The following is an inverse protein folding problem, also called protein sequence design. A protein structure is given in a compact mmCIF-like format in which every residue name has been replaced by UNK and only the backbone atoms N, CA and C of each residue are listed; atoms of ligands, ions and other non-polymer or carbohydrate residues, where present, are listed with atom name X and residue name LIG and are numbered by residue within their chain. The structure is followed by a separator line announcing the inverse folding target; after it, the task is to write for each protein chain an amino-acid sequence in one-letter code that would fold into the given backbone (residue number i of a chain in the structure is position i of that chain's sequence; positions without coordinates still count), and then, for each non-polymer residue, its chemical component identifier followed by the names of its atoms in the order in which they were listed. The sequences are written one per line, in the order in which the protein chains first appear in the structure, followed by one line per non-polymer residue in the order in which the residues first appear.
data_IF_751888109018
#
_entry.id   IF_751888109018
#
_cell.length_a   1.000
_cell.length_b   1.000
_cell.length_c   1.000
_cell.angle_alpha   90.00
_cell.angle_beta   90.00
_cell.angle_gamma   90.00
#
_symmetry.space_group_name_H-M   'P 1'
#
loop_
_entity.id
_entity.type
_entity.pdbx_description
1 polymer ?
#
# COMPACT_ATOMS: atom_id res chain seq x y z
N UNK A 1 20.20 -5.61 -5.53
CA UNK A 1 19.77 -3.97 -5.58
C UNK A 1 18.40 -4.53 -5.85
N UNK A 2 16.84 -4.61 -5.31
CA UNK A 2 15.93 -4.26 -5.41
C UNK A 2 15.18 -2.81 -5.49
N UNK A 3 14.74 -3.06 -7.26
CA UNK A 3 14.33 -1.71 -7.60
C UNK A 3 13.07 -1.13 -7.11
N UNK A 4 13.32 -0.03 -5.82
CA UNK A 4 11.87 0.15 -5.65
C UNK A 4 10.86 0.79 -6.73
N UNK A 5 9.67 0.77 -6.07
CA UNK A 5 8.45 1.07 -7.18
C UNK A 5 8.64 2.29 -7.57
N UNK A 6 8.53 3.06 -8.16
CA UNK A 6 8.38 4.43 -8.40
C UNK A 6 7.49 4.94 -7.58
N UNK A 7 7.68 6.37 -7.36
CA UNK A 7 6.66 7.32 -6.43
C UNK A 7 5.23 7.28 -6.80
N UNK A 8 4.51 7.87 -6.35
CA UNK A 8 3.18 7.99 -6.87
C UNK A 8 3.36 9.57 -6.81
N UNK A 9 2.94 9.86 -8.86
CA UNK A 9 3.11 11.00 -9.33
C UNK A 9 2.21 11.69 -8.58
N UNK A 10 2.66 13.32 -8.85
CA UNK A 10 1.82 14.53 -8.38
C UNK A 10 1.07 15.04 -9.02
N UNK A 11 -0.05 14.27 -9.66
CA UNK A 11 -1.17 15.21 -10.81
C UNK A 11 -2.57 15.25 -9.62
N UNK A 12 -3.09 16.18 -9.63
CA UNK A 12 -3.58 16.79 -8.80
C UNK A 12 -4.64 16.98 -9.06
N UNK A 13 -5.38 16.85 -10.82
CA UNK A 13 -6.18 16.52 -11.73
C UNK A 13 -7.11 14.84 -11.25
N UNK A 14 -5.96 13.93 -11.49
CA UNK A 14 -5.67 12.65 -11.55
C UNK A 14 -6.01 12.23 -10.33
N UNK A 15 -5.67 12.85 -9.12
CA UNK A 15 -5.71 12.77 -7.96
C UNK A 15 -7.18 12.73 -7.77
N UNK A 16 -7.51 14.03 -7.82
CA UNK A 16 -9.03 14.69 -8.04
C UNK A 16 -10.20 13.91 -8.44
N UNK A 17 -9.59 12.90 -9.70
CA UNK A 17 -10.56 11.57 -10.25
C UNK A 17 -10.49 10.68 -9.04
N UNK A 18 -9.44 10.14 -8.53
CA UNK A 18 -9.33 9.10 -7.43
C UNK A 18 -9.90 9.39 -6.25
N UNK A 19 -9.82 10.74 -5.44
CA UNK A 19 -10.29 10.89 -4.79
C UNK A 19 -12.37 10.61 -4.80
N UNK A 20 -13.03 11.51 -6.12
CA UNK A 20 -13.87 11.50 -6.35
C UNK A 20 -14.60 9.87 -6.09
N UNK A 21 -14.16 9.40 -6.76
CA UNK A 21 -14.12 7.47 -6.81
C UNK A 21 -14.23 6.81 -5.70
N UNK A 22 -13.29 7.14 -5.07
CA UNK A 22 -13.22 6.59 -3.18
C UNK A 22 -14.31 7.16 -2.55
N UNK A 23 -14.63 7.97 -2.96
CA UNK A 23 -15.87 8.93 -1.98
C UNK A 23 -17.30 8.34 -2.39
N UNK A 24 -17.46 7.80 -3.79
CA UNK A 24 -18.50 7.45 -4.43
C UNK A 24 -18.38 6.17 -4.18
N UNK A 25 -17.56 5.21 -3.93
CA UNK A 25 -17.62 4.23 -3.96
C UNK A 25 -18.03 3.60 -2.17
N UNK A 26 -17.99 5.09 -1.36
CA UNK A 26 -18.32 4.47 -0.06
C UNK A 26 -17.15 3.59 0.70
N UNK A 27 -15.89 4.28 0.02
CA UNK A 27 -14.83 3.09 0.54
C UNK A 27 -14.28 3.49 1.82
N UNK A 28 -14.93 3.20 3.19
CA UNK A 28 -14.72 4.04 3.80
C UNK A 28 -14.29 2.82 5.31
N UNK A 29 -14.15 3.55 6.09
CA UNK A 29 -13.44 2.51 7.32
C UNK A 29 -15.13 1.82 8.15
N UNK A 30 -15.61 2.91 8.27
CA UNK A 30 -17.48 2.13 8.44
C UNK A 30 -17.96 1.25 7.42
N UNK A 31 -17.68 1.52 6.31
CA UNK A 31 -18.34 0.58 5.28
C UNK A 31 -17.41 -0.88 5.28
N UNK A 32 -16.25 -0.81 5.39
CA UNK A 32 -15.23 -2.10 5.58
C UNK A 32 -15.74 -2.87 6.82
N UNK A 33 -15.89 -1.89 7.89
CA UNK A 33 -16.60 -2.94 8.98
C UNK A 33 -18.07 -3.46 8.38
N UNK A 34 -18.87 -3.09 7.70
CA UNK A 34 -20.31 -3.66 7.08
C UNK A 34 -19.69 -4.36 6.08
N UNK A 35 -19.10 -4.88 5.53
CA UNK A 35 -18.27 -5.86 3.99
C UNK A 35 -17.60 -7.36 5.20
N UNK A 36 -17.05 -6.92 6.02
CA UNK A 36 -16.31 -7.20 7.04
C UNK A 36 -16.70 -8.08 8.07
N UNK A 37 -16.87 -8.92 8.62
CA UNK A 37 -16.76 -9.46 9.96
C UNK A 37 -16.29 -8.98 10.70
N UNK A 38 -15.77 -9.35 12.24
CA UNK A 38 -15.41 -8.56 13.56
C UNK A 38 -14.01 -9.31 13.13
N UNK A 39 -14.44 -10.99 12.60
CA UNK A 39 -13.08 -11.88 12.72
C UNK A 39 -12.56 -11.65 12.00
N UNK A 40 -12.90 -11.12 10.44
CA UNK A 40 -11.86 -10.69 9.45
C UNK A 40 -11.33 -9.37 9.59
N UNK A 41 -11.66 -8.32 10.12
CA UNK A 41 -11.44 -6.69 10.78
C UNK A 41 -10.19 -7.66 11.50
N UNK A 42 -10.00 -8.35 12.59
CA UNK A 42 -9.15 -8.58 13.32
C UNK A 42 -8.17 -9.63 13.10
N UNK A 43 -8.68 -9.95 11.98
CA UNK A 43 -6.95 -11.06 11.51
C UNK A 43 -6.24 -10.07 10.41
N UNK A 44 -7.27 -9.04 10.20
CA UNK A 44 -6.39 -7.88 8.78
C UNK A 44 -5.20 -7.38 10.24
N UNK A 45 -6.04 -6.58 11.44
CA UNK A 45 -4.94 -6.10 12.50
C UNK A 45 -3.63 -7.19 12.64
N UNK A 46 -3.67 -8.27 12.26
CA UNK A 46 -2.83 -8.79 12.93
C UNK A 46 -2.05 -9.65 11.78
N UNK A 47 -2.05 -8.61 10.28
CA UNK A 47 -1.52 -9.26 8.79
C UNK A 47 -2.21 -10.72 8.48
N UNK A 48 -3.36 -11.18 9.00
CA UNK A 48 -3.73 -12.16 8.14
C UNK A 48 -5.00 -11.82 7.15
N UNK A 49 -4.65 -11.87 6.41
CA UNK A 49 -5.59 -11.31 4.83
C UNK A 49 -6.65 -12.34 4.57
N UNK A 50 -6.56 -14.09 4.65
CA UNK A 50 -7.24 -14.80 4.76
C UNK A 50 -8.97 -14.85 4.85
N UNK A 51 -9.29 -14.32 5.98
CA UNK A 51 -10.59 -14.59 6.68
C UNK A 51 -11.54 -12.79 5.77
N UNK A 52 -10.59 -12.01 5.27
CA UNK A 52 -11.40 -11.03 4.42
C UNK A 52 -11.54 -11.41 3.02
N UNK A 53 -10.58 -11.95 2.44
CA UNK A 53 -10.43 -12.72 1.20
C UNK A 53 -11.50 -13.45 0.85
N UNK A 54 -11.76 -14.60 1.68
CA UNK A 54 -12.76 -15.69 1.36
C UNK A 54 -14.12 -14.41 1.72
N UNK A 55 -14.63 -13.89 2.72
CA UNK A 55 -15.71 -12.97 2.61
C UNK A 55 -15.91 -11.77 1.24
N UNK A 56 -14.74 -11.15 0.68
CA UNK A 56 -14.94 -10.37 -0.37
C UNK A 56 -14.91 -11.43 -1.72
N UNK A 57 -14.61 -12.55 -1.49
CA UNK A 57 -14.53 -13.50 -2.72
C UNK A 57 -15.92 -12.91 -4.02
N UNK A 58 -15.80 -12.59 -5.29
CA UNK A 58 -16.96 -12.31 -5.85
C UNK A 58 -17.69 -11.55 -5.40
N UNK A 59 -17.62 -10.72 -5.11
CA UNK A 59 -18.25 -9.32 -4.75
C UNK A 59 -17.96 -8.31 -5.65
N UNK A 60 -19.13 -7.68 -6.60
CA UNK A 60 -18.58 -6.43 -7.45
C UNK A 60 -18.93 -5.38 -6.65
N UNK A 61 -19.24 -5.19 -5.34
CA UNK A 61 -18.90 -3.95 -5.05
C UNK A 61 -17.81 -3.25 -5.11
N UNK A 62 -18.10 -2.02 -5.25
CA UNK A 62 -16.89 -1.46 -5.72
C UNK A 62 -15.69 -1.26 -4.13
N UNK A 63 -16.28 -0.92 -3.03
CA UNK A 63 -15.09 -0.83 -2.18
C UNK A 63 -15.14 -2.32 -1.77
N UNK A 64 -15.65 -3.33 -1.66
CA UNK A 64 -15.14 -5.03 -2.18
C UNK A 64 -13.59 -4.68 -3.13
N UNK A 65 -13.80 -4.51 -4.15
CA UNK A 65 -13.18 -4.44 -5.41
C UNK A 65 -11.83 -3.58 -4.66
N UNK A 66 -12.09 -1.89 -4.16
CA UNK A 66 -10.42 -1.23 -3.51
C UNK A 66 -10.14 -2.57 -2.72
N UNK A 67 -10.78 -2.54 -1.86
CA UNK A 67 -10.19 -3.65 -0.69
C UNK A 67 -9.17 -4.70 -1.12
N UNK A 68 -9.87 -5.76 -2.01
CA UNK A 68 -9.66 -6.88 -2.62
C UNK A 68 -7.70 -6.49 -3.34
N UNK A 69 -8.22 -5.16 -4.04
CA UNK A 69 -7.07 -4.76 -4.57
C UNK A 69 -5.57 -3.93 -4.02
N UNK A 70 -6.21 -3.21 -3.20
CA UNK A 70 -5.46 -2.40 -2.35
C UNK A 70 -4.75 -2.56 -1.07
N UNK A 71 -5.41 -3.64 -0.41
CA UNK A 71 -5.15 -4.12 0.96
C UNK A 71 -5.18 -5.03 1.08
N UNK A 72 -5.56 -5.95 0.41
CA UNK A 72 -5.34 -7.41 0.27
C UNK A 72 -4.29 -7.72 -0.76
N UNK A 73 -4.15 -6.79 -1.70
CA UNK A 73 -2.62 -6.89 -2.95
C UNK A 73 -3.04 -8.18 -3.77
N UNK A 74 -4.79 -8.39 -4.15
CA UNK A 74 -5.25 -9.14 -4.97
C UNK A 74 -5.24 -8.56 -6.62
N UNK A 75 -4.39 -9.30 -7.61
CA UNK A 75 -5.04 -9.29 -8.65
C UNK A 75 -6.27 -8.73 -8.99
N UNK A 76 -7.05 -7.83 -9.81
CA UNK A 76 -8.30 -7.69 -10.35
C UNK A 76 -8.48 -7.24 -11.86
N UNK A 77 -8.98 -8.00 -12.85
CA UNK A 77 -9.48 -6.98 -13.84
C UNK A 77 -9.70 -5.67 -14.30
N UNK A 78 -8.88 -5.13 -15.18
CA UNK A 78 -9.15 -4.17 -15.99
C UNK A 78 -10.43 -3.72 -15.76
N UNK A 79 -11.34 -3.97 -16.32
CA UNK A 79 -13.04 -4.02 -16.04
C UNK A 79 -14.03 -3.60 -14.70
N UNK A 80 -13.25 -4.28 -13.83
CA UNK A 80 -13.51 -4.28 -12.41
C UNK A 80 -13.12 -2.92 -11.78
N UNK A 81 -12.02 -2.95 -12.14
CA UNK A 81 -11.21 -1.52 -11.36
C UNK A 81 -11.70 -0.22 -12.37
N UNK A 82 -11.59 -0.49 -13.50
CA UNK A 82 -12.58 0.72 -14.03
C UNK A 82 -14.28 0.85 -13.75
N UNK A 83 -15.08 0.01 -13.47
CA UNK A 83 -16.34 -0.10 -12.59
C UNK A 83 -16.28 0.32 -10.86
N UNK A 84 -15.39 -0.04 -10.48
CA UNK A 84 -15.03 0.62 -8.92
C UNK A 84 -14.45 2.09 -8.84
N UNK A 85 -13.65 2.17 -10.52
CA UNK A 85 -12.96 3.64 -10.61
C UNK A 85 -13.20 4.34 -11.72
N UNK A 86 -14.98 4.59 -11.70
CA UNK A 86 -15.19 5.46 -13.09
C UNK A 86 -14.98 7.04 -13.67
N UNK A 87 -14.53 7.59 -12.88
CA UNK A 87 -13.90 8.76 -13.17
C UNK A 87 -12.19 8.48 -13.07
N UNK A 88 -11.80 8.01 -12.83
CA UNK A 88 -9.87 7.87 -12.77
C UNK A 88 -9.45 6.50 -14.04
N UNK A 89 -10.62 5.86 -13.59
CA UNK A 89 -10.05 4.41 -14.49
C UNK A 89 -9.11 3.79 -14.66
N UNK A 90 -8.58 2.60 -15.14
CA UNK A 90 -7.09 1.76 -15.46
C UNK A 90 -6.25 2.84 -15.44
N UNK A 91 -6.34 3.29 -16.66
CA UNK A 91 -5.01 4.49 -17.47
C UNK A 91 -4.85 5.47 -16.30
N UNK A 92 -5.37 5.82 -15.54
CA UNK A 92 -5.49 6.91 -14.55
C UNK A 92 -4.60 6.39 -13.42
N UNK A 93 -5.17 5.26 -12.88
CA UNK A 93 -4.27 4.35 -11.97
C UNK A 93 -2.87 4.30 -12.06
N UNK A 94 -2.28 3.65 -13.50
CA UNK A 94 -0.98 3.61 -14.11
C UNK A 94 -0.32 5.06 -14.32
N UNK A 95 -1.37 6.24 -14.42
CA UNK A 95 -0.16 7.08 -15.04
C UNK A 95 0.16 8.13 -13.01
N UNK A 96 -0.71 7.70 -12.52
CA UNK A 96 -0.43 7.78 -10.64
C UNK A 96 0.96 7.01 -10.31
N UNK A 97 0.72 5.59 -11.39
CA UNK A 97 1.54 4.47 -10.51
C UNK A 97 1.55 3.88 -9.41
N UNK A 98 -0.31 3.91 -9.08
CA UNK A 98 -0.67 3.02 -8.33
C UNK A 98 -0.34 1.85 -8.60
N UNK A 99 -1.12 1.50 -9.82
CA UNK A 99 -1.05 0.17 -10.28
C UNK A 99 -0.37 -0.78 -11.83
N UNK A 100 -0.54 -1.43 -11.74
CA UNK A 100 0.22 -1.53 -12.84
C UNK A 100 0.10 -3.24 -13.46
N UNK A 101 -0.60 -3.49 -14.97
CA UNK A 101 -0.65 -4.20 -16.22
C UNK A 101 0.67 -5.75 -15.41
N UNK A 102 -0.20 -6.40 -15.49
CA UNK A 102 0.25 -8.41 -15.06
C UNK A 102 -0.80 -8.96 -16.10
N UNK A 103 0.92 -10.04 -16.32
CA UNK A 103 0.13 -11.09 -17.27
C UNK A 103 -0.35 -12.51 -16.54
N UNK A 104 -1.15 -13.24 -17.40
CA UNK A 104 -1.78 -14.41 -16.72
C UNK A 104 -1.34 -15.27 -15.82
N UNK A 105 0.11 -15.61 -16.06
CA UNK A 105 0.81 -16.12 -15.16
C UNK A 105 0.87 -15.72 -13.72
N UNK A 106 1.63 -14.70 -13.86
CA UNK A 106 1.93 -13.75 -12.33
C UNK A 106 0.45 -13.48 -11.74
N UNK A 107 -0.94 -13.36 -12.34
CA UNK A 107 -1.89 -13.24 -11.75
C UNK A 107 -2.32 -14.33 -10.74
N UNK A 108 -2.63 -15.81 -11.65
CA UNK A 108 -2.49 -16.82 -11.44
C UNK A 108 -1.71 -17.33 -10.30
N UNK A 109 -0.22 -17.08 -10.19
CA UNK A 109 1.01 -17.21 -8.89
C UNK A 109 0.51 -16.34 -8.16
N UNK A 110 -0.09 -15.10 -8.19
CA UNK A 110 -0.47 -14.07 -7.23
C UNK A 110 -1.68 -14.54 -5.97
N UNK A 111 -2.44 -14.84 -6.98
CA UNK A 111 -3.80 -15.50 -6.28
C UNK A 111 -3.90 -16.55 -5.41
N UNK A 112 -2.74 -17.14 -6.08
CA UNK A 112 -2.40 -18.80 -5.67
C UNK A 112 -1.78 -18.64 -3.80
N UNK A 113 -0.67 -17.40 -4.06
CA UNK A 113 0.50 -17.11 -3.23
C UNK A 113 -0.67 -16.19 -1.96
N UNK A 114 -1.46 -16.01 -2.16
CA UNK A 114 -2.57 -14.94 -1.52
C UNK A 114 -3.78 -16.09 -0.44
N UNK A 115 -3.76 -17.41 -1.10
CA UNK A 115 -4.52 -18.04 -0.74
C UNK A 115 -3.64 -19.29 0.26
N UNK A 116 -2.26 -19.41 0.31
CA UNK A 116 -1.28 -20.30 1.13
C UNK A 116 -0.66 -19.32 2.09
N UNK A 117 -0.81 -18.08 2.10
CA UNK A 117 -0.19 -17.21 3.68
C UNK A 117 -1.16 -17.44 4.99
N UNK A 118 -2.17 -18.15 4.34
CA UNK A 118 -3.01 -18.50 5.69
C UNK A 118 -2.83 -19.72 6.28
N UNK A 119 -1.48 -20.82 5.95
CA UNK A 119 -1.66 -21.85 6.64
C UNK A 119 -0.37 -21.63 7.46
N UNK A 120 -0.74 -22.26 9.01
CA UNK A 120 0.07 -22.59 9.93
C UNK A 120 1.22 -22.98 9.17
N UNK A 121 2.25 -22.31 8.97
CA UNK A 121 4.12 -22.84 8.75
C UNK A 121 3.83 -24.14 9.89
N UNK A 122 3.53 -25.71 9.30
CA UNK A 122 4.34 -26.70 9.64
C UNK A 122 5.59 -26.72 9.39
N UNK A 123 6.42 -27.14 10.60
CA UNK A 123 7.66 -27.86 10.95
C UNK A 123 8.27 -28.60 9.80
N UNK A 124 9.19 -28.57 9.67
CA UNK A 124 9.55 -30.22 8.50
C UNK A 124 9.66 -31.23 9.70
N UNK A 125 8.49 -31.80 9.52
CA UNK A 125 9.22 -33.30 10.07
C UNK A 125 10.08 -33.70 9.49
N UNK A 126 10.70 -34.87 9.87
CA UNK A 126 11.98 -35.58 9.19
C UNK A 126 11.73 -36.57 8.05
N UNK A 127 12.65 -36.61 7.35
CA UNK A 127 12.69 -37.41 5.64
C UNK A 127 12.37 -38.94 6.07
N UNK A 128 11.01 -38.94 5.40
CA UNK A 128 11.38 -40.87 4.80
C UNK A 128 11.78 -40.82 3.13
N UNK A 129 12.64 -41.44 2.75
CA UNK A 129 13.02 -41.42 1.53
C UNK A 129 12.27 -42.87 0.86
N UNK A 130 11.12 -42.34 -0.33
CA UNK A 130 11.54 -43.23 -1.60
C UNK A 130 10.34 -43.03 -2.09
N UNK A 131 10.18 -42.81 -3.04
CA UNK A 131 8.87 -42.48 -4.46
C UNK A 131 9.62 -42.28 -5.73
N UNK A 132 9.74 -44.21 -6.40
CA UNK A 132 10.36 -43.73 -7.72
C UNK A 132 9.47 -42.80 -8.86
N UNK A 133 10.51 -42.34 -9.74
CA UNK A 133 10.26 -41.94 -10.99
C UNK A 133 9.37 -42.46 -11.75
N UNK A 134 8.18 -42.19 -12.30
CA UNK A 134 7.41 -42.76 -13.66
C UNK A 134 7.78 -41.69 -14.46
N UNK A 135 8.21 -41.77 -15.56
CA UNK A 135 8.24 -41.22 -17.10
C UNK A 135 6.99 -41.08 -17.73
N UNK A 136 6.38 -39.97 -18.05
CA UNK A 136 5.50 -40.19 -19.17
C UNK A 136 5.58 -40.54 -20.56
N UNK A 137 4.89 -40.72 -21.24
CA UNK A 137 5.08 -40.90 -22.48
C UNK A 137 4.55 -39.75 -23.25
N UNK A 138 5.90 -39.52 -24.52
CA UNK A 138 5.90 -38.72 -25.44
C UNK A 138 4.52 -39.13 -26.61
N UNK A 139 3.58 -37.95 -26.99
CA UNK A 139 2.94 -37.91 -27.94
C UNK A 139 2.83 -37.54 -28.94
N UNK A 140 3.00 -37.96 -30.41
CA UNK A 140 3.01 -37.98 -31.45
C UNK A 140 2.37 -36.56 -32.16
N UNK A 141 3.45 -35.56 -32.90
CA UNK A 141 2.75 -34.33 -33.86
C UNK A 141 1.94 -34.74 -34.66
N UNK A 142 0.76 -34.69 -35.20
CA UNK A 142 0.42 -34.36 -36.24
C UNK A 142 0.21 -33.27 -37.09
N UNK A 143 0.97 -33.49 -38.26
CA UNK A 143 0.69 -31.78 -39.27
C UNK A 143 -0.60 -31.79 -39.98
N UNK A 144 -0.98 -30.35 -39.09
CA UNK A 144 -2.47 -29.65 -39.28
C UNK A 144 -2.70 -28.84 -41.40
N UNK A 145 -3.14 -30.06 -42.10
CA UNK A 145 -3.37 -28.94 -43.57
C UNK A 145 -4.50 -28.09 -42.98
N UNK A 146 -4.09 -26.45 -43.54
CA UNK A 146 -4.79 -25.15 -43.55
C UNK A 146 -5.83 -25.13 -44.46
N UNK A 147 -7.42 -25.60 -44.07
CA UNK A 147 -8.20 -25.30 -44.81
C UNK A 147 -8.70 -24.04 -45.66
N UNK A 148 -8.88 -23.85 -47.01
CA UNK A 148 -9.36 -22.50 -47.43
C UNK A 148 -10.22 -21.66 -47.11
N UNK A 149 -11.21 -21.89 -46.42
CA UNK A 149 -12.36 -21.37 -46.02
C UNK A 149 -11.99 -20.03 -44.43
N UNK A 150 -10.74 -19.77 -44.50
CA UNK A 150 -10.93 -18.67 -43.09
C UNK A 150 -11.64 -17.80 -43.22
N UNK A 151 -12.29 -17.43 -42.50
CA UNK A 151 -13.55 -16.72 -42.03
C UNK A 151 -11.96 -15.09 -41.35
N UNK A 152 -12.83 -14.18 -41.51
CA UNK A 152 -12.53 -13.24 -41.36
C UNK A 152 -12.03 -13.21 -39.81
N UNK A 153 -10.88 -12.41 -39.69
CA UNK A 153 -10.71 -12.50 -38.19
C UNK A 153 -12.49 -12.02 -37.24
N UNK A 154 -12.69 -12.34 -36.61
CA UNK A 154 -13.62 -12.17 -35.57
C UNK A 154 -12.85 -10.46 -34.46
N UNK A 155 -13.95 -9.38 -34.45
CA UNK A 155 -13.20 -8.10 -34.05
C UNK A 155 -12.34 -8.69 -32.58
N UNK A 156 -11.43 -8.37 -32.72
CA UNK A 156 -10.69 -8.49 -31.36
C UNK A 156 -10.99 -7.87 -30.01
N UNK A 157 -11.77 -8.63 -29.31
CA UNK A 157 -12.50 -8.37 -28.33
C UNK A 157 -11.21 -7.83 -27.24
N UNK A 158 -11.30 -6.46 -26.58
CA UNK A 158 -10.01 -5.96 -26.13
C UNK A 158 -9.88 -6.72 -24.89
N UNK A 159 -8.69 -6.94 -24.60
CA UNK A 159 -7.97 -7.88 -23.34
C UNK A 159 -8.22 -7.59 -22.35
N UNK A 160 -9.04 -7.96 -21.67
CA UNK A 160 -9.46 -7.32 -20.17
C UNK A 160 -8.34 -7.74 -18.86
N UNK A 161 -7.21 -6.89 -18.80
CA UNK A 161 -5.59 -7.27 -18.29
C UNK A 161 -6.18 -7.54 -17.06
N UNK A 162 -4.81 -8.35 -16.09
CA UNK A 162 -4.83 -8.12 -14.74
C UNK A 162 -3.68 -7.02 -14.59
N UNK A 163 -4.35 -6.58 -13.27
CA UNK A 163 -3.98 -5.40 -12.78
C UNK A 163 -3.59 -5.90 -11.43
N UNK A 164 -2.46 -5.45 -10.85
CA UNK A 164 -1.86 -5.54 -9.25
C UNK A 164 -1.47 -4.00 -9.06
N UNK A 165 -1.91 -4.02 -7.76
CA UNK A 165 -1.77 -2.39 -7.11
C UNK A 165 0.18 -2.68 -6.70
N UNK A 166 0.42 -1.59 -6.63
CA UNK A 166 1.80 -1.04 -6.59
C UNK A 166 2.15 -0.40 -5.04
N UNK A 167 1.46 0.41 -4.67
CA UNK A 167 1.02 0.68 -3.28
C UNK A 167 -0.26 -0.06 -2.31
N UNK A 168 -0.09 0.41 -0.87
CA UNK A 168 -1.16 0.11 0.06
C UNK A 168 -2.12 1.58 -0.28
N UNK A 169 -3.08 0.98 -0.70
CA UNK A 169 -3.63 2.34 0.02
C UNK A 169 -4.84 2.07 1.07
N UNK A 170 -5.50 2.25 1.61
CA UNK A 170 -6.85 2.04 2.60
C UNK A 170 -7.06 3.65 3.32
N UNK A 171 -8.72 3.27 3.74
CA UNK A 171 -9.50 4.53 4.29
C UNK A 171 -8.38 4.36 5.62
N UNK A 172 -8.92 5.48 6.71
CA UNK A 172 -8.67 5.82 7.53
C UNK A 172 -9.43 6.48 8.29
N UNK A 173 -10.18 6.67 9.30
CA UNK A 173 -11.04 7.27 10.14
C UNK A 173 -10.46 7.55 11.65
N UNK A 174 -11.42 8.84 12.31
CA UNK A 174 -10.94 9.25 13.76
C UNK A 174 -11.85 10.01 13.45
N UNK A 175 -12.31 9.98 15.19
CA UNK A 175 -12.82 10.74 15.82
C UNK A 175 -12.68 11.84 16.56
N UNK A 176 -11.96 13.04 16.47
CA UNK A 176 -11.46 14.11 16.58
C UNK A 176 -12.27 15.70 17.35
N UNK A 177 -11.42 16.10 17.89
CA UNK A 177 -12.49 17.40 19.14
C UNK A 177 -13.28 18.34 17.50
N UNK A 178 -12.82 18.12 16.79
CA UNK A 178 -13.44 19.16 15.37
C UNK A 178 -14.41 18.19 14.70
N UNK A 179 -14.93 17.14 15.09
CA UNK A 179 -15.39 16.57 14.19
C UNK A 179 -14.86 15.04 13.88
N UNK A 180 -15.53 14.03 12.95
CA UNK A 180 -15.27 12.81 12.38
C UNK A 180 -14.45 13.15 10.90
N UNK A 181 -13.32 12.78 10.76
CA UNK A 181 -12.41 12.50 10.13
C UNK A 181 -12.50 11.51 8.92
N UNK A 182 -11.94 11.76 7.73
CA UNK A 182 -11.51 10.10 6.88
C UNK A 182 -10.79 10.89 5.74
N UNK A 183 -9.54 9.58 5.91
CA UNK A 183 -8.15 9.95 4.69
C UNK A 183 -8.06 8.76 4.27
N UNK A 184 -7.76 8.62 2.88
CA UNK A 184 -7.27 7.57 2.16
C UNK A 184 -5.72 8.11 2.51
N UNK A 185 -5.01 6.87 2.85
CA UNK A 185 -3.85 6.77 2.53
C UNK A 185 -3.09 5.37 2.18
N UNK A 186 -1.68 6.55 0.93
CA UNK A 186 -1.16 5.55 0.59
C UNK A 186 0.29 5.27 1.47
N UNK A 187 0.49 3.65 1.14
CA UNK A 187 2.14 3.66 1.89
C UNK A 187 2.75 2.47 0.69
N UNK A 188 4.28 2.01 0.95
CA UNK A 188 4.21 0.89 0.27
C UNK A 188 3.89 -0.52 0.57
N UNK A 189 3.73 -1.73 0.03
CA UNK A 189 3.18 -3.01 0.27
C UNK A 189 4.27 -3.50 1.31
N UNK A 190 3.91 -3.95 2.21
CA UNK A 190 5.06 -4.86 3.60
C UNK A 190 4.96 -5.97 2.36
N UNK A 191 5.97 -6.89 3.36
CA UNK A 191 6.73 -8.20 3.01
C UNK A 191 5.62 -9.18 2.74
N UNK A 192 4.24 -9.31 3.93
CA UNK A 192 3.37 -10.16 3.86
C UNK A 192 2.58 -9.77 2.46
N UNK A 193 2.44 -8.97 1.94
CA UNK A 193 1.77 -8.33 0.89
C UNK A 193 2.30 -8.75 -0.64
N UNK A 194 3.90 -8.91 -0.47
CA UNK A 194 4.84 -8.47 -1.96
C UNK A 194 6.02 -10.20 -1.73
N UNK A 195 5.85 -11.01 -0.43
CA UNK A 195 6.46 -11.94 -0.54
C UNK A 195 7.87 -11.52 -0.80
N UNK A 196 7.87 -10.76 -0.22
CA UNK A 196 9.93 -9.97 -0.65
C UNK A 196 10.49 -9.34 0.41
N UNK A 197 11.71 -9.08 0.80
CA UNK A 197 12.04 -7.98 1.81
C UNK A 197 11.52 -6.92 1.45
N UNK A 198 11.26 -5.66 2.50
CA UNK A 198 11.20 -4.50 1.74
C UNK A 198 12.83 -3.94 1.31
N UNK A 199 12.37 -3.05 0.97
CA UNK A 199 13.41 -2.00 0.48
C UNK A 199 14.29 -1.45 1.41
N UNK A 200 15.34 -0.93 1.16
CA UNK A 200 15.76 0.22 1.97
C UNK A 200 14.89 1.43 2.31
N UNK A 201 14.66 2.12 1.61
CA UNK A 201 13.54 3.31 0.98
C UNK A 201 12.61 2.50 1.21
N UNK A 202 11.85 2.11 1.68
CA UNK A 202 10.49 1.58 2.46
C UNK A 202 9.22 2.56 3.31
N UNK A 203 8.38 3.09 3.00
CA UNK A 203 7.70 3.81 4.00
C UNK A 203 6.64 2.90 4.57
N UNK A 204 6.88 2.78 5.64
CA UNK A 204 5.61 1.72 6.55
C UNK A 204 4.41 3.30 6.28
N UNK A 205 3.35 2.03 6.58
CA UNK A 205 2.05 2.37 6.47
C UNK A 205 1.38 3.07 8.39
N UNK A 206 0.11 2.91 8.30
CA UNK A 206 -0.42 3.30 9.92
C UNK A 206 0.13 1.59 10.59
N UNK A 207 0.93 2.21 11.74
CA UNK A 207 1.31 0.91 12.69
C UNK A 207 0.92 1.18 13.80
N UNK A 208 1.47 0.62 15.10
CA UNK A 208 0.41 0.44 16.31
C UNK A 208 1.41 2.01 17.16
N UNK A 209 2.74 1.88 16.30
CA UNK A 209 3.29 2.92 17.52
C UNK A 209 2.84 4.21 16.65
N UNK A 210 2.86 4.17 15.26
CA UNK A 210 1.88 5.45 14.85
C UNK A 210 0.53 6.09 15.42
N UNK A 211 -0.77 5.22 15.90
CA UNK A 211 -1.12 4.92 16.93
C UNK A 211 -1.20 5.77 17.42
N UNK A 212 -0.22 4.89 18.90
CA UNK A 212 0.30 5.30 19.91
C UNK A 212 0.27 6.88 20.12
N UNK A 213 1.12 7.49 19.01
CA UNK A 213 1.85 8.51 19.20
C UNK A 213 0.25 9.90 18.55
N UNK A 214 -0.85 9.49 17.63
CA UNK A 214 -1.68 9.87 17.35
C UNK A 214 -2.38 9.78 18.81
N UNK A 215 -2.75 8.83 19.81
CA UNK A 215 -3.44 9.08 20.89
C UNK A 215 -2.72 10.34 21.71
N UNK A 216 -1.05 10.12 21.73
CA UNK A 216 -0.89 11.27 22.59
C UNK A 216 -0.48 12.32 22.22
N UNK A 217 -0.83 12.96 21.23
CA UNK A 217 -0.28 14.40 20.59
C UNK A 217 -1.81 14.94 20.94
N UNK A 218 -1.10 16.36 21.74
CA UNK A 218 -2.32 17.43 22.02
C UNK A 218 -2.98 17.75 20.89
N UNK A 219 -3.95 18.04 21.08
CA UNK A 219 -4.99 18.19 20.24
C UNK A 219 -5.68 20.04 20.75
N UNK A 220 -5.18 20.82 21.04
CA UNK A 220 -5.69 22.10 21.03
C UNK A 220 -4.97 22.93 20.04
N UNK A 221 -5.88 24.31 20.18
CA UNK A 221 -5.46 24.76 18.36
C UNK A 221 -4.22 25.60 18.74
N UNK A 222 -3.30 24.83 17.45
CA UNK A 222 -1.83 25.79 17.95
C UNK A 222 -1.82 26.83 16.45
N UNK A 223 -0.91 27.60 16.36
CA UNK A 223 -0.39 28.09 14.94
C UNK A 223 0.10 27.58 13.69
N UNK A 224 0.92 26.84 15.03
CA UNK A 224 1.89 26.08 13.57
C UNK A 224 2.46 24.57 14.33
N UNK A 225 2.60 23.10 13.65
CA UNK A 225 3.05 22.25 13.98
C UNK A 225 4.45 21.45 12.87
N UNK A 226 4.78 20.76 13.65
CA UNK A 226 5.89 20.20 12.56
C UNK A 226 5.86 18.23 12.88
N UNK A 227 5.89 17.73 11.81
CA UNK A 227 5.75 16.55 12.05
C UNK A 227 7.38 16.10 11.34
N UNK A 228 8.33 15.32 12.15
CA UNK A 228 9.44 15.02 12.37
C UNK A 228 9.98 13.71 11.81
N UNK A 229 10.10 12.75 10.45
CA UNK A 229 10.18 11.89 10.11
C UNK A 229 8.68 11.23 9.59
N UNK A 230 8.01 11.86 8.46
CA UNK A 230 6.85 12.07 8.57
C UNK A 230 6.64 11.33 7.53
N UNK A 231 7.06 10.07 7.10
CA UNK A 231 6.74 8.63 6.68
C UNK A 231 6.04 8.72 5.19
N UNK A 232 4.74 8.63 5.67
CA UNK A 232 2.97 8.35 4.83
C UNK A 232 2.53 9.85 4.88
N UNK A 233 3.26 10.44 6.18
CA UNK A 233 2.24 11.71 6.40
C UNK A 233 1.29 11.59 7.27
N UNK A 234 0.68 10.53 8.10
CA UNK A 234 -0.68 10.37 8.44
C UNK A 234 -0.51 11.67 9.65
N UNK A 235 0.72 11.51 10.41
CA UNK A 235 0.84 12.57 11.95
C UNK A 235 0.53 13.96 11.44
N UNK A 236 0.96 14.27 10.37
CA UNK A 236 0.77 15.94 9.72
C UNK A 236 -0.61 15.72 9.08
N UNK A 237 -1.46 14.60 8.37
CA UNK A 237 -2.71 14.91 8.58
C UNK A 237 -3.62 15.23 9.64
N UNK A 238 -3.49 14.71 10.83
CA UNK A 238 -4.41 15.00 11.50
C UNK A 238 -3.78 16.09 12.42
N UNK A 239 -2.13 16.62 12.38
CA UNK A 239 -1.96 18.03 12.81
C UNK A 239 -2.88 19.23 12.03
N UNK A 240 -3.09 18.75 10.73
CA UNK A 240 -3.79 19.90 9.81
C UNK A 240 -5.01 20.02 10.27
N UNK A 241 -5.69 19.07 11.26
CA UNK A 241 -6.99 19.42 11.56
C UNK A 241 -7.49 20.29 12.83
N UNK A 242 -6.25 20.92 13.46
CA UNK A 242 -5.74 21.97 14.39
C UNK A 242 -4.70 22.39 14.56
N UNK A 243 -4.10 22.57 13.42
CA UNK A 243 -2.64 23.56 13.21
C UNK A 243 -2.75 24.33 12.28
N UNK A 244 -2.77 25.87 12.15
CA UNK A 244 -2.62 26.99 11.37
C UNK A 244 -1.68 26.40 10.00
N UNK A 245 -0.92 26.52 10.48
CA UNK A 245 0.46 25.79 9.42
C UNK A 245 0.78 24.08 9.99
N UNK A 246 1.05 23.28 8.95
CA UNK A 246 1.81 21.96 9.11
C UNK A 246 2.65 22.27 7.82
N UNK A 247 3.90 21.93 8.44
CA UNK A 247 5.17 21.39 8.19
C UNK A 247 5.87 19.86 8.14
N UNK A 248 5.90 19.16 7.35
CA UNK A 248 6.99 17.64 7.73
C UNK A 248 7.58 17.85 7.05
N UNK A 249 8.60 16.33 7.48
CA UNK A 249 10.39 16.87 7.45
C UNK A 249 10.29 15.29 7.13
N UNK A 250 11.36 14.69 6.01
CA UNK A 250 12.00 13.14 5.84
C UNK A 250 13.27 13.25 4.99
N UNK A 251 13.86 12.79 5.41
CA UNK A 251 14.85 12.18 5.24
C UNK A 251 15.20 11.88 3.65
N UNK A 252 13.82 10.99 3.63
CA UNK A 252 13.97 9.74 2.25
C UNK A 252 12.77 10.65 1.31
N UNK A 253 13.57 11.36 0.36
CA UNK A 253 12.67 11.41 -0.96
C UNK A 253 11.30 11.10 -1.18
N UNK A 254 11.05 9.95 -0.78
CA UNK A 254 10.38 9.07 -1.26
C UNK A 254 9.34 9.21 -0.40
N UNK A 255 9.48 9.05 1.01
CA UNK A 255 8.56 9.36 1.78
C UNK A 255 8.15 11.04 1.86
N UNK A 256 8.97 11.95 1.97
CA UNK A 256 8.48 13.23 1.45
C UNK A 256 7.45 13.33 -0.17
N UNK A 257 7.85 12.73 -0.97
CA UNK A 257 6.64 12.12 -2.42
C UNK A 257 5.01 11.62 -1.87
N UNK A 258 5.15 10.35 -0.83
CA UNK A 258 3.73 9.63 -0.48
C UNK A 258 3.60 10.76 0.21
N UNK A 259 4.20 11.60 1.13
CA UNK A 259 3.31 12.56 1.80
C UNK A 259 2.71 13.55 1.16
N UNK A 260 3.42 13.81 0.26
CA UNK A 260 2.74 15.10 -0.55
C UNK A 260 1.49 14.85 -1.66
N UNK A 261 1.43 13.41 -2.09
CA UNK A 261 0.46 12.25 -3.03
C UNK A 261 -0.41 12.81 -1.55
N UNK A 262 -0.15 11.79 -0.56
CA UNK A 262 -1.25 11.80 0.78
C UNK A 262 -2.28 12.90 1.05
N UNK A 263 -0.86 14.03 0.96
CA UNK A 263 -1.99 15.64 1.55
C UNK A 263 -3.05 15.95 0.27
N UNK A 264 -2.30 15.71 -0.59
CA UNK A 264 -3.28 15.99 -2.04
C UNK A 264 -4.75 15.17 -2.21
N UNK A 265 -4.62 14.12 -1.85
CA UNK A 265 -5.37 13.13 -2.50
C UNK A 265 -6.69 13.44 -1.17
N UNK A 266 -6.16 14.11 0.29
CA UNK A 266 -6.87 14.38 1.09
C UNK A 266 -7.37 15.78 1.24
N UNK A 267 -6.83 16.71 0.32
CA UNK A 267 -7.15 18.09 -0.02
C UNK A 267 -6.30 19.14 1.29
N UNK A 268 -5.61 18.30 1.71
CA UNK A 268 -4.67 19.13 3.02
C UNK A 268 -3.58 19.99 2.36
N UNK A 269 -3.36 20.73 3.30
CA UNK A 269 -2.06 21.68 2.79
C UNK A 269 -1.14 21.49 3.77
N UNK A 270 -0.22 20.25 3.43
CA UNK A 270 1.14 20.46 4.31
C UNK A 270 2.52 20.78 3.02
N UNK A 271 3.38 21.58 3.87
CA UNK A 271 4.63 21.91 3.92
C UNK A 271 5.57 20.96 3.81
N UNK A 272 5.92 20.08 2.62
CA UNK A 272 6.90 18.95 3.03
C UNK A 272 8.06 19.09 2.56
N UNK A 273 9.27 19.00 3.23
CA UNK A 273 10.59 18.90 3.04
C UNK A 273 11.21 17.97 3.25
N UNK A 274 12.06 18.05 2.39
CA UNK A 274 14.02 16.91 2.27
C UNK A 274 14.21 17.39 3.20
N UNK A 275 15.39 16.36 3.91
CA UNK A 275 16.28 16.63 4.85
C UNK A 275 16.45 16.13 6.11
N UNK A 276 17.33 16.06 7.35
CA UNK A 276 17.63 15.15 7.97
C UNK A 276 16.99 16.22 9.21
N UNK A 277 15.81 15.81 10.09
CA UNK A 277 15.94 16.05 11.30
C UNK A 277 15.16 17.18 11.27
N UNK A 278 15.77 18.09 11.64
CA UNK A 278 15.36 19.98 11.71
C UNK A 278 16.34 20.72 10.56
N UNK A 279 17.65 20.15 9.89
CA UNK A 279 18.07 20.87 9.30
C UNK A 279 16.81 21.43 8.34
N UNK A 280 15.79 21.36 7.62
CA UNK A 280 15.07 21.73 6.32
C UNK A 280 13.81 22.76 7.18
N UNK A 281 14.41 23.03 8.20
CA UNK A 281 13.37 24.14 9.21
C UNK A 281 14.26 25.23 10.02
N UNK A 282 15.64 24.75 9.79
CA UNK A 282 16.30 25.50 10.88
C UNK A 282 16.31 27.34 11.11
N UNK A 283 16.31 27.72 12.21
CA UNK A 283 15.08 28.49 12.28
C UNK A 283 14.22 29.12 12.82
N UNK A 284 13.62 28.03 12.14
CA UNK A 284 12.43 28.16 12.56
C UNK A 284 11.62 27.98 14.14
N UNK A 285 10.68 28.09 14.30
CA UNK A 285 9.96 28.29 15.37
C UNK A 285 8.06 27.21 15.54
N UNK A 286 7.87 26.59 15.98
CA UNK A 286 6.58 25.27 16.45
C UNK A 286 5.88 25.28 17.42
N UNK A 287 5.02 25.63 17.62
CA UNK A 287 4.40 25.45 18.80
C UNK A 287 3.84 23.82 19.45
N UNK A 288 3.97 23.17 18.15
CA UNK A 288 3.37 21.87 18.03
C UNK A 288 4.55 20.93 17.91
N UNK A 289 5.09 20.01 18.08
CA UNK A 289 6.17 18.90 17.25
C UNK A 289 6.13 17.87 17.89
N UNK A 290 5.95 16.86 16.82
CA UNK A 290 5.79 15.57 16.94
C UNK A 290 6.34 14.56 15.91
N UNK A 291 7.15 13.24 16.56
CA UNK A 291 8.04 12.58 15.76
C UNK A 291 8.02 11.48 16.42
N UNK A 292 7.88 10.28 15.02
CA UNK A 292 8.41 8.98 15.21
C UNK A 292 9.54 8.42 14.75
N UNK A 293 10.26 8.80 15.14
CA UNK A 293 12.08 8.30 14.32
C UNK A 293 12.35 6.99 14.85
N UNK A 294 13.02 6.50 13.67
CA UNK A 294 13.69 5.41 13.91
C UNK A 294 14.43 4.83 15.46
N UNK A 295 13.75 4.07 15.81
CA UNK A 295 14.67 3.85 17.32
C UNK A 295 15.19 2.38 17.19
N UNK A 296 15.44 1.83 15.94
CA UNK A 296 16.10 0.21 16.39
C UNK A 296 18.12 1.01 16.03
N UNK A 297 18.21 0.16 16.91
CA UNK A 297 20.24 0.27 16.82
C UNK A 297 20.20 -1.39 16.55
N UNK A 298 20.50 -1.03 14.87
CA UNK A 298 21.54 -2.63 14.49
C UNK A 298 23.44 -2.66 14.62
N UNK A 299 23.27 -3.70 15.32
CA UNK A 299 24.53 -4.05 15.55
C UNK A 299 25.16 -3.98 14.81
N UNK A 300 26.42 -3.58 14.58
CA UNK A 300 27.58 -3.04 13.36
C UNK A 300 27.66 -4.80 12.84
N UNK A 301 27.87 -5.71 13.77
CA UNK A 301 27.73 -7.42 12.91
C UNK A 301 26.65 -7.73 11.73
N UNK A 302 25.61 -6.67 11.88
CA UNK A 302 24.50 -7.62 11.26
C UNK A 302 24.52 -6.42 9.98
N UNK A 303 24.67 -4.96 10.44
CA UNK A 303 24.78 -3.83 9.42
C UNK A 303 25.21 -4.44 7.97
N UNK A 304 26.48 -5.37 8.00
CA UNK A 304 26.89 -6.10 6.48
C UNK A 304 25.95 -6.86 5.86
N UNK A 305 25.22 -7.51 6.31
CA UNK A 305 24.51 -8.47 6.16
C UNK A 305 23.27 -8.03 5.50
N UNK A 306 22.34 -7.66 6.16
CA UNK A 306 20.72 -7.19 5.93
C UNK A 306 20.96 -5.38 5.40
N UNK A 307 22.07 -4.55 5.04
CA UNK A 307 21.41 -3.46 4.70
C UNK A 307 21.04 -2.51 5.94
N UNK A 308 20.98 -1.26 5.63
CA UNK A 308 20.10 0.06 6.92
C UNK A 308 18.80 0.12 6.12
N UNK A 309 17.81 0.03 6.71
CA UNK A 309 16.19 0.29 6.73
C UNK A 309 15.97 1.58 6.99
N UNK A 310 16.22 2.40 6.45
CA UNK A 310 15.88 4.23 6.81
C UNK A 310 14.33 3.95 7.75
N UNK A 311 13.60 3.18 7.76
CA UNK A 311 12.35 4.06 8.40
C UNK A 311 12.73 3.03 9.89
N UNK A 312 13.65 1.98 9.91
CA UNK A 312 14.06 1.11 11.13
C UNK A 312 15.11 1.77 12.24
N UNK A 313 16.43 1.87 11.21
CA UNK A 313 17.68 1.78 11.76
C UNK A 313 18.18 3.31 11.52
N UNK A 314 18.34 4.32 12.86
CA UNK A 314 18.29 5.64 13.09
C UNK A 314 19.73 6.19 12.48
N UNK A 315 20.49 5.26 12.14
CA UNK A 315 21.71 5.68 11.47
C UNK A 315 23.09 6.24 12.36
N UNK A 316 22.28 6.57 13.34
CA UNK A 316 23.49 7.27 14.60
C UNK A 316 23.87 6.65 15.18
N UNK A 317 25.04 6.81 15.86
CA UNK A 317 25.80 6.34 16.63
C UNK A 317 25.75 6.49 18.21
N UNK A 318 25.84 5.58 18.78
CA UNK A 318 24.81 4.87 20.21
C UNK A 318 24.74 6.60 21.32
N UNK A 319 25.77 7.64 20.67
CA UNK A 319 26.28 8.01 21.80
C UNK A 319 25.78 10.02 21.38
N UNK A 320 24.93 9.67 20.34
CA UNK A 320 25.00 11.25 19.66
C UNK A 320 23.07 11.66 19.99
#
# INVERSE_FOLDING_TARGET
MTTSVPVPALDRDLIGCLRADVIASAWTVENLQNLLSQGAMSALMRDSRLPALVELAGSSDPAAVLTRFFILCQPERASALSEALPTLGVEGLEALGLAAIIDEAEAASALTASRACGAPKREPKDKDENVQEASAPKAPSLPTMRDPDEEAPEPEVAEDPWMRALFDLRPHAATLPDGDHEWWVASDLGEVQTGKPLADDHVLGIGGATLTLLEMTVRERVDSALDVGCGCGIQALYLATHAGRVVATDLSARACAITQFNAALNETTIDVREGSLFEPVEGEAFDLIVTNPPFVITPDSVRGAAGLLEYRDGGMERDN
#
